data_IF_199774012684
#
_entry.id   IF_199774012684
#
_cell.length_a   1.000
_cell.length_b   1.000
_cell.length_c   1.000
_cell.angle_alpha   90.00
_cell.angle_beta   90.00
_cell.angle_gamma   90.00
#
_symmetry.space_group_name_H-M   'P 1'
#
loop_
_entity.id
_entity.type
_entity.pdbx_description
1 polymer ?
#
# COMPACT_ATOMS: atom_id res chain seq x y z
N UNK A 1 -11.83 -33.64 -57.15
CA UNK A 1 -10.03 -32.98 -56.78
C UNK A 1 -9.61 -31.69 -56.34
N UNK A 2 -8.69 -31.39 -55.14
CA UNK A 2 -8.31 -30.80 -54.00
C UNK A 2 -7.57 -29.44 -55.07
N UNK A 3 -8.19 -28.03 -55.05
CA UNK A 3 -7.61 -27.18 -54.86
C UNK A 3 -7.84 -26.46 -53.52
N UNK A 4 -6.71 -26.26 -52.69
CA UNK A 4 -6.60 -25.01 -51.87
C UNK A 4 -4.99 -25.17 -51.57
N UNK A 5 -4.33 -24.00 -52.04
CA UNK A 5 -2.77 -23.90 -51.55
C UNK A 5 -3.11 -22.47 -51.20
N UNK A 6 -3.26 -22.19 -49.54
CA UNK A 6 -3.24 -21.34 -48.67
C UNK A 6 -2.23 -21.08 -47.89
N UNK A 7 -0.79 -20.45 -48.80
CA UNK A 7 0.13 -19.86 -47.55
C UNK A 7 -0.02 -20.20 -46.03
N UNK A 8 0.77 -20.76 -45.27
CA UNK A 8 1.11 -20.42 -43.77
C UNK A 8 2.70 -19.89 -44.12
N UNK A 9 2.35 -18.72 -43.43
CA UNK A 9 3.82 -17.70 -43.11
C UNK A 9 3.73 -18.22 -41.71
N UNK A 10 5.21 -19.20 -41.43
CA UNK A 10 5.40 -19.31 -40.12
C UNK A 10 6.00 -17.90 -39.45
N UNK A 11 5.80 -17.66 -38.50
CA UNK A 11 5.81 -16.53 -37.23
C UNK A 11 6.64 -17.12 -36.20
N UNK A 12 8.12 -17.13 -36.48
CA UNK A 12 9.01 -17.70 -35.85
C UNK A 12 8.98 -16.52 -34.96
N UNK A 13 8.42 -16.53 -33.57
CA UNK A 13 8.43 -15.78 -32.54
C UNK A 13 9.97 -16.37 -31.60
N UNK A 14 10.81 -16.18 -31.83
CA UNK A 14 12.10 -16.58 -30.90
C UNK A 14 11.71 -15.83 -29.52
N UNK A 15 11.08 -16.31 -28.36
CA UNK A 15 11.49 -16.31 -27.31
C UNK A 15 12.99 -16.19 -26.75
N UNK A 16 13.54 -15.24 -26.82
CA UNK A 16 14.55 -15.28 -25.94
C UNK A 16 14.33 -15.65 -24.22
N UNK A 17 14.93 -16.65 -24.00
CA UNK A 17 14.80 -17.16 -22.31
C UNK A 17 15.26 -15.71 -21.85
N UNK A 18 13.98 -15.40 -21.21
CA UNK A 18 14.05 -14.06 -20.51
C UNK A 18 14.55 -15.38 -18.96
N UNK A 19 15.37 -15.10 -18.30
CA UNK A 19 16.71 -15.45 -17.12
C UNK A 19 15.10 -15.02 -16.17
N UNK A 20 15.52 -16.55 -15.03
CA UNK A 20 14.27 -16.20 -13.96
C UNK A 20 14.99 -14.81 -13.18
N UNK A 21 13.78 -13.84 -13.49
CA UNK A 21 14.54 -12.80 -11.93
C UNK A 21 14.00 -13.27 -11.28
N UNK A 22 15.22 -13.72 -10.33
CA UNK A 22 14.96 -14.18 -9.13
C UNK A 22 14.07 -13.07 -8.31
N UNK A 23 13.03 -13.68 -7.77
CA UNK A 23 12.11 -13.08 -7.11
C UNK A 23 12.62 -12.95 -6.13
N UNK A 24 13.19 -11.49 -5.89
CA UNK A 24 14.05 -11.03 -4.43
C UNK A 24 12.89 -10.63 -3.60
N UNK A 25 12.08 -11.65 -2.82
CA UNK A 25 10.95 -10.61 -1.51
C UNK A 25 11.77 -10.92 -0.47
N UNK A 26 12.11 -9.73 -0.63
CA UNK A 26 12.90 -9.30 0.81
C UNK A 26 11.96 -9.52 1.59
N UNK A 27 12.64 -10.46 2.97
CA UNK A 27 11.68 -10.66 3.81
C UNK A 27 10.80 -10.05 4.41
N UNK A 28 9.20 -9.55 4.69
CA UNK A 28 8.44 -8.67 5.15
C UNK A 28 8.59 -9.19 6.35
N UNK A 29 9.96 -8.98 7.35
CA UNK A 29 10.34 -9.01 8.29
C UNK A 29 10.31 -7.20 8.63
N UNK A 30 10.74 -6.80 7.69
CA UNK A 30 11.37 -5.50 7.47
C UNK A 30 10.14 -4.51 7.72
N UNK A 31 9.29 -4.95 6.83
CA UNK A 31 7.82 -4.13 6.64
C UNK A 31 7.17 -3.45 8.23
N UNK A 32 7.31 -5.03 8.89
CA UNK A 32 6.74 -4.94 10.17
C UNK A 32 7.49 -3.72 11.49
N UNK A 33 9.10 -4.02 10.92
CA UNK A 33 9.56 -2.51 11.37
C UNK A 33 8.97 -1.55 11.51
N UNK A 34 9.26 -0.91 9.94
CA UNK A 34 8.95 0.23 9.62
C UNK A 34 7.52 0.72 9.88
N UNK A 35 6.70 -0.34 10.46
CA UNK A 35 5.37 0.40 10.64
C UNK A 35 4.83 0.39 12.16
N UNK A 36 5.97 0.18 13.10
CA UNK A 36 5.69 -0.34 14.58
C UNK A 36 5.46 0.89 15.27
N UNK A 37 6.28 2.36 14.96
CA UNK A 37 5.49 3.28 15.38
C UNK A 37 4.52 3.80 15.53
N UNK A 38 4.36 3.61 14.17
CA UNK A 38 2.62 4.22 13.48
C UNK A 38 1.82 3.35 14.50
N UNK A 39 2.23 2.14 14.91
CA UNK A 39 0.93 0.99 15.37
C UNK A 39 0.97 1.81 16.88
N UNK A 40 2.43 1.64 17.51
CA UNK A 40 1.83 2.71 18.97
C UNK A 40 1.25 3.81 18.87
N UNK A 41 1.13 4.44 18.25
CA UNK A 41 0.24 6.05 17.78
C UNK A 41 -1.02 5.89 17.44
N UNK A 42 -1.36 4.28 16.82
CA UNK A 42 -2.92 4.32 16.63
C UNK A 42 -3.46 3.37 17.86
N UNK A 43 -2.55 2.76 18.83
CA UNK A 43 -3.24 1.90 19.47
C UNK A 43 -2.87 2.92 20.85
N UNK A 44 -1.90 3.85 21.01
CA UNK A 44 -2.38 5.22 21.96
C UNK A 44 -3.70 5.84 21.65
N UNK A 45 -3.51 6.34 20.16
CA UNK A 45 -4.91 7.31 19.94
C UNK A 45 -6.48 6.34 20.13
N UNK A 46 -6.38 5.21 19.81
CA UNK A 46 -7.36 4.36 20.37
C UNK A 46 -8.06 4.13 21.77
N UNK A 47 -7.14 4.23 22.31
CA UNK A 47 -6.93 4.41 23.77
C UNK A 47 -7.61 5.43 24.54
N UNK A 48 -7.09 6.38 23.71
CA UNK A 48 -7.56 8.50 24.40
C UNK A 48 -9.01 8.11 23.69
N UNK A 49 -9.59 7.37 22.53
CA UNK A 49 -10.40 7.96 21.94
C UNK A 49 -11.40 6.79 22.92
N UNK A 50 -11.57 5.65 23.57
CA UNK A 50 -12.22 5.16 24.39
C UNK A 50 -12.53 5.57 25.67
N UNK A 51 -11.48 6.36 26.12
CA UNK A 51 -11.11 7.13 27.52
C UNK A 51 -12.10 8.36 27.14
N UNK A 52 -12.41 8.59 26.36
CA UNK A 52 -12.80 10.22 25.90
C UNK A 52 -14.39 9.49 26.10
N UNK A 53 -14.60 8.21 25.10
CA UNK A 53 -16.23 7.90 25.28
C UNK A 53 -17.01 8.03 26.37
N UNK A 54 -15.68 7.25 27.21
CA UNK A 54 -16.13 6.88 28.68
C UNK A 54 -16.82 8.41 29.62
N UNK A 55 -15.63 9.36 29.36
CA UNK A 55 -16.05 10.38 29.95
C UNK A 55 -17.19 11.19 29.72
N UNK A 56 -17.67 10.62 28.37
CA UNK A 56 -18.71 11.42 27.40
C UNK A 56 -20.22 11.10 28.49
N UNK A 57 -19.57 9.45 28.39
CA UNK A 57 -21.09 8.67 29.58
C UNK A 57 -21.07 8.76 30.37
N UNK A 58 -19.99 9.24 31.27
CA UNK A 58 -20.59 9.89 32.80
C UNK A 58 -20.54 11.51 32.57
N UNK A 59 -20.80 11.94 31.90
CA UNK A 59 -21.19 13.46 31.73
C UNK A 59 -19.64 14.19 32.30
N UNK A 60 -18.45 13.87 32.30
CA UNK A 60 -17.32 14.50 32.31
C UNK A 60 -16.89 14.95 31.10
N UNK A 61 -17.79 16.46 30.53
CA UNK A 61 -17.67 16.78 28.93
C UNK A 61 -15.82 17.51 28.88
N UNK A 62 -15.40 18.32 29.96
CA UNK A 62 -14.34 19.07 29.68
C UNK A 62 -13.16 17.90 29.91
N UNK A 63 -13.23 16.77 30.76
CA UNK A 63 -12.83 15.76 30.39
C UNK A 63 -12.38 15.01 29.39
N UNK A 64 -13.87 14.97 28.77
CA UNK A 64 -13.56 14.33 27.57
C UNK A 64 -13.10 14.96 26.03
N UNK A 65 -13.25 16.67 26.29
CA UNK A 65 -12.50 17.16 25.20
C UNK A 65 -11.25 16.70 25.41
N UNK A 66 -10.47 17.09 27.23
CA UNK A 66 -9.34 17.09 27.16
C UNK A 66 -8.40 15.26 26.11
N UNK A 67 -9.08 14.40 26.48
CA UNK A 67 -8.67 13.61 26.19
C UNK A 67 -8.78 13.54 24.46
N UNK A 68 -9.80 13.82 24.10
CA UNK A 68 -10.22 14.04 22.29
C UNK A 68 -8.71 14.61 21.78
N UNK A 69 -8.78 15.72 22.59
CA UNK A 69 -7.64 16.44 21.92
C UNK A 69 -5.85 15.68 21.82
N UNK A 70 -5.63 14.84 23.00
CA UNK A 70 -4.44 13.71 23.20
C UNK A 70 -5.24 13.04 21.85
N UNK A 71 -6.06 12.30 21.72
CA UNK A 71 -6.52 11.41 20.95
C UNK A 71 -6.45 11.83 19.20
N UNK A 72 -6.67 13.13 19.19
CA UNK A 72 -6.13 13.99 17.85
C UNK A 72 -4.36 14.31 17.66
N UNK A 73 -3.91 14.37 18.55
CA UNK A 73 -2.27 14.33 18.49
C UNK A 73 -1.90 13.06 18.24
N UNK A 74 -2.67 12.08 18.94
CA UNK A 74 -1.67 10.57 18.36
C UNK A 74 -1.99 10.67 16.80
N UNK A 75 -3.60 10.82 16.29
CA UNK A 75 -3.56 10.85 15.47
C UNK A 75 -2.57 11.49 14.28
N UNK A 76 -2.37 12.27 14.32
CA UNK A 76 -1.33 12.82 13.40
C UNK A 76 0.09 12.31 13.45
N UNK A 77 0.74 11.81 14.76
CA UNK A 77 1.52 10.97 14.82
C UNK A 77 1.63 9.79 13.95
N UNK A 78 0.28 9.49 14.29
CA UNK A 78 0.60 7.78 13.53
C UNK A 78 0.13 8.48 11.91
N UNK A 79 -0.18 9.46 11.51
CA UNK A 79 0.06 9.31 10.20
C UNK A 79 1.14 9.78 9.61
N UNK A 80 2.11 10.55 9.72
CA UNK A 80 3.25 11.06 10.06
C UNK A 80 4.65 9.95 10.31
N UNK A 81 4.10 8.97 10.89
CA UNK A 81 4.53 7.33 11.30
C UNK A 81 4.61 6.62 10.06
N UNK A 82 3.19 6.46 9.68
CA UNK A 82 2.95 5.55 8.91
C UNK A 82 3.33 6.18 7.18
N UNK A 83 3.39 7.69 6.76
CA UNK A 83 3.94 8.38 5.77
C UNK A 83 5.59 7.89 5.65
N UNK A 84 6.12 8.01 6.65
CA UNK A 84 7.33 8.13 7.03
C UNK A 84 7.83 6.26 6.89
N UNK A 85 7.01 5.17 7.33
CA UNK A 85 6.99 4.11 6.64
C UNK A 85 7.14 3.65 5.35
N UNK A 86 6.24 4.17 4.74
CA UNK A 86 5.60 3.94 3.79
C UNK A 86 6.70 4.44 2.47
N UNK A 87 7.28 5.63 2.76
CA UNK A 87 8.85 6.02 2.12
C UNK A 87 10.02 4.97 2.47
N UNK A 88 10.21 4.54 3.42
CA UNK A 88 11.47 3.99 3.55
C UNK A 88 11.50 2.34 3.29
N UNK A 89 9.95 1.88 3.17
CA UNK A 89 9.79 0.28 2.43
C UNK A 89 9.76 1.17 1.29
N UNK A 90 9.14 1.64 0.78
CA UNK A 90 9.60 2.19 -1.01
C UNK A 90 11.18 2.33 -1.16
N UNK A 91 11.78 3.02 -0.56
CA UNK A 91 13.53 3.13 -0.65
C UNK A 91 13.97 1.67 -0.21
N UNK A 92 13.70 0.93 0.36
CA UNK A 92 14.17 0.20 0.92
C UNK A 92 13.98 -1.37 -0.06
N UNK A 93 12.73 -1.36 -0.79
CA UNK A 93 12.55 -2.11 -2.30
C UNK A 93 12.85 -1.81 -2.80
N UNK A 94 12.91 -0.59 -3.52
CA UNK A 94 13.25 -0.09 -4.71
C UNK A 94 15.14 0.18 -4.89
N UNK A 95 15.79 -0.34 -4.10
CA UNK A 95 17.44 0.24 -3.75
C UNK A 95 17.91 -0.20 -4.92
N UNK A 96 17.17 -1.15 -5.51
CA UNK A 96 18.63 -1.79 -6.83
C UNK A 96 17.69 -1.93 -8.07
N UNK A 97 16.86 -1.35 -8.44
CA UNK A 97 15.90 -0.72 -9.70
C UNK A 97 16.16 0.82 -10.08
N UNK A 98 16.86 0.88 -11.10
CA UNK A 98 16.72 1.94 -11.63
C UNK A 98 15.37 2.11 -12.66
N UNK A 99 14.30 3.16 -11.72
CA UNK A 99 12.98 3.55 -12.25
C UNK A 99 12.85 3.38 -13.78
N UNK A 100 13.18 2.34 -14.82
CA UNK A 100 13.56 2.76 -15.99
C UNK A 100 12.10 2.23 -16.62
N UNK A 101 10.88 2.33 -16.12
CA UNK A 101 9.41 1.64 -16.62
C UNK A 101 8.83 2.33 -15.10
N UNK A 102 7.89 4.14 -15.42
CA UNK A 102 7.32 4.86 -15.23
C UNK A 102 5.52 4.09 -15.80
N UNK A 103 5.44 3.75 -14.77
CA UNK A 103 3.84 3.18 -14.77
C UNK A 103 2.92 4.27 -14.63
N UNK A 104 2.19 4.97 -15.77
CA UNK A 104 1.36 6.15 -15.65
C UNK A 104 -0.46 5.39 -15.31
N UNK A 105 -0.23 5.76 -14.16
CA UNK A 105 -1.64 5.16 -13.09
C UNK A 105 -2.94 6.40 -14.13
N UNK A 106 -2.26 7.46 -14.16
CA UNK A 106 -3.59 8.90 -14.05
C UNK A 106 -4.76 8.46 -15.33
N UNK A 107 -4.04 7.40 -16.16
CA UNK A 107 -5.05 7.30 -17.59
C UNK A 107 -6.07 5.50 -17.92
N UNK A 108 -5.98 4.93 -16.58
CA UNK A 108 -6.66 4.03 -16.59
C UNK A 108 -8.15 3.67 -16.45
N UNK A 109 -8.97 4.57 -16.93
CA UNK A 109 -10.28 4.31 -17.21
C UNK A 109 -10.96 3.02 -17.58
N UNK A 110 -11.61 2.18 -15.99
CA UNK A 110 -12.21 1.26 -16.60
C UNK A 110 -13.45 1.08 -16.99
N UNK A 111 -13.33 1.43 -18.31
CA UNK A 111 -15.01 1.30 -19.23
C UNK A 111 -15.30 0.05 -19.52
N UNK A 112 -14.77 -1.11 -19.23
CA UNK A 112 -15.40 -2.23 -19.06
C UNK A 112 -15.51 -3.54 -18.31
N UNK A 113 -16.05 -3.29 -16.93
CA UNK A 113 -16.89 -4.42 -16.30
C UNK A 113 -17.98 -4.49 -15.46
N UNK A 114 -18.87 -3.69 -16.27
CA UNK A 114 -20.26 -3.83 -15.69
C UNK A 114 -20.77 -4.69 -16.98
N UNK A 115 -20.57 -5.68 -17.40
CA UNK A 115 -21.84 -6.13 -18.32
C UNK A 115 -22.75 -7.05 -17.11
N UNK A 116 -24.06 -6.14 -16.80
CA UNK A 116 -25.09 -6.70 -15.93
C UNK A 116 -25.87 -8.19 -16.54
#
# INVERSE_FOLDING_TARGET
>A
MVSTDGLTARFSCSYTDAEPQQDIYAKGDEYHKFRESAKEHRDSMRSYFKKAATACSKGELEYAAYLSDQGKIQTKLAREADERASQNIFKARNKGFENVITIDLHGQHVKQAMRL
#
